data_IF_697570982453
#
_entry.id   IF_697570982453
#
_cell.length_a   1.000
_cell.length_b   1.000
_cell.length_c   1.000
_cell.angle_alpha   90.00
_cell.angle_beta   90.00
_cell.angle_gamma   90.00
#
_symmetry.space_group_name_H-M   'P 1'
#
loop_
_entity.id
_entity.type
_entity.pdbx_description
1 polymer ?
#
# COMPACT_ATOMS: atom_id res chain seq x y z
N UNK A 1 1.39 10.36 15.30
CA UNK A 1 2.29 11.51 14.21
C UNK A 1 1.93 10.81 13.31
N UNK A 2 0.97 11.35 12.56
CA UNK A 2 0.05 10.95 11.06
C UNK A 2 1.33 11.49 9.94
N UNK A 3 0.97 10.53 9.05
CA UNK A 3 1.75 10.76 8.05
C UNK A 3 1.43 12.42 7.35
N UNK A 4 2.44 13.18 6.82
CA UNK A 4 2.16 14.37 6.09
C UNK A 4 2.01 14.25 4.76
N UNK A 5 1.75 12.71 4.02
CA UNK A 5 0.94 12.44 2.91
C UNK A 5 1.20 10.80 2.83
N UNK A 6 0.09 10.43 2.48
CA UNK A 6 -0.17 8.76 2.30
C UNK A 6 -0.76 8.70 1.03
N UNK A 7 -0.35 7.62 0.57
CA UNK A 7 -1.00 7.07 -0.90
C UNK A 7 -1.51 5.64 -0.45
N UNK A 8 -2.62 5.26 -0.43
CA UNK A 8 -3.08 4.03 -0.32
C UNK A 8 -3.40 3.27 -1.44
N UNK A 9 -3.01 1.77 -2.08
CA UNK A 9 -3.19 1.16 -2.91
C UNK A 9 -3.80 -0.36 -2.52
N UNK A 10 -4.86 -0.66 -3.14
CA UNK A 10 -5.58 -1.51 -2.51
C UNK A 10 -5.35 -2.90 -3.50
N UNK A 11 -5.05 -3.79 -3.49
CA UNK A 11 -4.36 -5.57 -4.14
C UNK A 11 -5.38 -5.86 -4.39
N UNK A 12 -6.97 -6.62 -4.92
CA UNK A 12 -7.61 -7.32 -4.64
C UNK A 12 -7.80 -7.34 -3.33
N UNK A 13 -8.93 -8.38 -2.69
CA UNK A 13 -9.81 -8.85 -1.70
C UNK A 13 -9.25 -8.30 -0.06
N UNK A 14 -7.87 -8.85 -0.66
CA UNK A 14 -6.91 -8.94 0.88
C UNK A 14 -5.98 -8.19 1.23
N UNK A 15 -5.11 -7.58 0.36
CA UNK A 15 -4.00 -6.93 0.35
C UNK A 15 -4.00 -5.29 0.27
N UNK A 16 -3.82 -4.54 0.96
CA UNK A 16 -3.42 -3.42 1.12
C UNK A 16 -2.25 -2.75 0.91
N UNK A 17 -1.74 -1.81 -0.17
CA UNK A 17 -0.29 -1.30 0.08
C UNK A 17 -0.45 0.42 0.88
N UNK A 18 0.35 0.80 1.77
CA UNK A 18 0.29 1.95 1.93
C UNK A 18 1.64 2.62 1.96
N UNK A 19 1.71 3.57 1.31
CA UNK A 19 3.13 4.57 0.81
C UNK A 19 2.84 6.08 1.68
N UNK A 20 3.51 5.82 3.02
CA UNK A 20 3.46 7.33 3.86
C UNK A 20 4.57 8.01 3.76
N UNK A 21 4.62 8.92 4.02
CA UNK A 21 5.68 9.90 4.17
C UNK A 21 5.71 10.79 5.93
N UNK A 22 6.46 9.97 6.08
CA UNK A 22 6.23 11.16 7.90
C UNK A 22 7.80 12.22 7.94
N UNK A 23 7.20 12.52 9.05
CA UNK A 23 8.12 13.96 9.47
C UNK A 23 9.26 13.24 11.04
N UNK A 24 10.12 13.38 11.01
CA UNK A 24 10.93 12.88 12.22
C UNK A 24 10.43 14.50 13.20
N UNK A 25 11.26 14.19 14.29
CA UNK A 25 11.41 15.57 15.11
C UNK A 25 11.90 16.11 15.00
N UNK A 26 13.23 16.05 13.89
CA UNK A 26 13.99 16.43 13.69
C UNK A 26 13.95 17.45 12.41
N UNK A 27 12.50 17.74 11.72
CA UNK A 27 12.47 18.33 10.29
C UNK A 27 12.16 17.52 9.06
N UNK A 28 13.25 16.12 9.16
CA UNK A 28 13.65 15.55 8.21
C UNK A 28 12.26 14.48 8.10
N UNK A 29 12.16 14.13 6.13
CA UNK A 29 11.70 13.17 6.00
C UNK A 29 11.89 11.83 5.73
N UNK A 30 11.05 10.71 6.51
CA UNK A 30 11.15 9.31 5.79
C UNK A 30 10.31 8.62 5.23
N UNK A 31 10.07 7.54 4.63
CA UNK A 31 8.92 6.93 4.05
C UNK A 31 8.81 5.56 4.50
N UNK A 32 7.31 5.31 5.12
CA UNK A 32 6.85 3.66 5.27
C UNK A 32 6.25 2.97 3.97
N UNK A 33 6.89 2.07 3.70
CA UNK A 33 6.08 1.14 2.86
C UNK A 33 5.30 -0.23 3.95
N UNK A 34 4.13 -0.14 3.82
CA UNK A 34 3.13 -1.07 4.70
C UNK A 34 2.41 -1.69 3.37
N UNK A 35 3.03 -3.45 3.42
CA UNK A 35 1.64 -4.30 2.88
C UNK A 35 0.92 -4.32 4.64
N UNK A 36 -0.73 -4.38 4.67
CA UNK A 36 -1.32 -4.98 5.21
C UNK A 36 -2.02 -6.02 4.41
N UNK A 37 -2.39 -7.64 5.10
CA UNK A 37 -2.77 -8.49 4.66
C UNK A 37 -3.63 -9.20 5.26
N UNK A 38 -5.25 -9.05 4.63
CA UNK A 38 -6.02 -9.68 6.12
C UNK A 38 -5.87 -10.90 6.25
N UNK A 39 -5.54 -11.22 7.38
CA UNK A 39 -5.09 -12.77 7.98
C UNK A 39 -6.08 -13.92 7.57
N UNK A 40 -5.71 -15.28 7.20
CA UNK A 40 -7.19 -16.39 7.06
C UNK A 40 -6.99 -16.99 8.30
N UNK A 41 -5.92 -17.15 8.84
CA UNK A 41 -6.34 -18.13 10.11
C UNK A 41 -6.96 -17.12 11.32
N UNK A 42 -6.75 -15.71 11.20
CA UNK A 42 -6.87 -15.05 12.41
C UNK A 42 -8.16 -13.91 11.58
N UNK A 43 -9.18 -13.49 12.89
CA UNK A 43 -9.89 -12.58 12.48
C UNK A 43 -8.88 -10.80 12.40
N UNK A 44 -7.75 -10.57 11.74
CA UNK A 44 -7.11 -9.26 12.40
C UNK A 44 -6.41 -9.28 11.02
N UNK A 45 -4.79 -8.57 10.68
CA UNK A 45 -4.21 -7.62 9.60
C UNK A 45 -2.61 -8.89 9.86
N UNK A 46 -2.20 -9.19 9.08
CA UNK A 46 -0.40 -9.22 9.26
C UNK A 46 -0.16 -7.73 8.57
N UNK A 47 1.29 -7.20 8.89
CA UNK A 47 1.52 -6.22 8.66
C UNK A 47 3.27 -6.31 8.28
N UNK A 48 3.65 -6.28 7.10
CA UNK A 48 4.78 -5.83 6.94
C UNK A 48 5.25 -4.56 6.69
N UNK A 49 6.14 -3.87 7.74
CA UNK A 49 6.39 -2.49 7.38
C UNK A 49 8.14 -2.24 6.66
N UNK A 50 8.18 -1.48 5.93
CA UNK A 50 9.78 -1.21 5.27
C UNK A 50 9.84 0.33 5.88
N UNK A 51 10.60 0.63 6.24
CA UNK A 51 11.58 2.29 6.70
C UNK A 51 12.51 2.57 6.37
N UNK A 52 12.26 3.42 5.04
CA UNK A 52 13.52 4.03 4.79
C UNK A 52 13.34 4.96 4.54
N UNK A 53 14.54 6.02 4.41
CA UNK A 53 15.40 7.47 5.04
C UNK A 53 16.05 7.94 3.84
N UNK A 54 16.11 8.89 3.56
CA UNK A 54 16.00 9.99 2.30
C UNK A 54 17.44 9.96 1.44
N UNK A 55 18.39 9.63 2.64
CA UNK A 55 19.97 8.98 2.47
C UNK A 55 19.37 7.62 1.04
N UNK A 56 19.06 7.11 1.17
CA UNK A 56 18.71 5.74 0.09
C UNK A 56 17.82 6.06 -0.88
N UNK A 57 17.11 7.14 -1.05
CA UNK A 57 16.00 7.07 -1.95
C UNK A 57 16.33 7.08 -3.33
N UNK A 58 17.14 6.92 -3.28
CA UNK A 58 17.65 6.79 -4.86
C UNK A 58 18.13 5.58 -5.53
N UNK A 59 18.89 5.15 -4.31
CA UNK A 59 19.66 3.60 -4.55
C UNK A 59 18.13 2.61 -4.86
N UNK A 60 17.38 2.48 -3.73
CA UNK A 60 16.21 2.05 -3.11
C UNK A 60 15.30 2.07 -4.60
N UNK A 61 14.85 3.59 -4.97
CA UNK A 61 14.07 3.37 -6.43
C UNK A 61 14.63 3.06 -7.16
N UNK A 62 15.79 3.38 -7.77
CA UNK A 62 16.64 2.92 -9.48
C UNK A 62 16.37 1.20 -8.81
N UNK A 63 16.52 0.48 -7.38
CA UNK A 63 16.93 -1.06 -7.75
C UNK A 63 15.46 -1.60 -7.50
N UNK A 64 14.54 -0.84 -6.87
CA UNK A 64 12.96 -1.25 -7.21
C UNK A 64 12.69 -0.98 -8.53
N UNK A 65 12.67 0.02 -9.24
CA UNK A 65 12.02 0.25 -10.57
C UNK A 65 13.12 -0.88 -11.74
N UNK A 66 14.82 -0.96 -11.65
CA UNK A 66 15.43 -1.95 -12.13
C UNK A 66 14.87 -3.21 -12.45
N UNK A 67 14.40 -3.58 -11.38
CA UNK A 67 13.99 -5.11 -11.17
C UNK A 67 12.44 -5.08 -11.58
N UNK A 68 11.68 -4.43 -11.08
CA UNK A 68 10.43 -4.59 -12.34
C UNK A 68 10.64 -3.99 -13.61
N UNK A 69 11.44 -3.16 -14.49
CA UNK A 69 11.98 -3.50 -15.34
C UNK A 69 12.51 -4.75 -16.38
N UNK A 70 12.91 -5.43 -15.29
CA UNK A 70 13.73 -6.59 -15.29
C UNK A 70 13.00 -7.99 -15.70
N UNK A 71 11.70 -7.64 -15.14
CA UNK A 71 10.18 -8.68 -15.00
C UNK A 71 9.54 -8.00 -16.50
N UNK A 72 9.49 -6.84 -16.25
CA UNK A 72 8.49 -6.75 -17.81
C UNK A 72 8.83 -6.99 -19.05
N UNK A 73 10.11 -7.16 -19.09
CA UNK A 73 10.75 -6.51 -20.34
C UNK A 73 11.47 -7.70 -20.75
N UNK A 74 12.59 -8.08 -19.95
CA UNK A 74 13.38 -9.99 -20.35
C UNK A 74 12.54 -10.96 -19.69
N UNK A 75 11.69 -11.14 -18.70
CA UNK A 75 10.95 -12.58 -18.13
C UNK A 75 9.73 -12.99 -18.68
N UNK A 76 8.84 -11.44 -18.76
CA UNK A 76 7.27 -12.11 -19.49
C UNK A 76 7.16 -10.36 -20.37
N UNK A 77 8.28 -10.75 -21.23
CA UNK A 77 7.84 -9.97 -22.40
C UNK A 77 6.29 -9.88 -22.97
N UNK A 78 5.49 -8.98 -23.16
CA UNK A 78 4.12 -8.67 -23.97
C UNK A 78 3.16 -9.47 -23.14
N UNK A 79 3.43 -9.76 -21.59
CA UNK A 79 2.40 -10.14 -20.83
C UNK A 79 1.50 -8.50 -20.25
N UNK A 80 0.19 -8.25 -20.44
CA UNK A 80 -0.56 -7.22 -20.60
C UNK A 80 -0.82 -7.11 -19.07
N UNK A 81 0.39 -6.18 -18.61
CA UNK A 81 0.31 -5.95 -17.42
C UNK A 81 -0.77 -4.59 -16.38
N UNK A 82 -1.46 -4.04 -17.65
CA UNK A 82 -2.77 -3.32 -17.52
C UNK A 82 -3.56 -4.04 -17.27
N UNK A 83 -4.07 -5.35 -17.76
CA UNK A 83 -5.06 -5.63 -17.57
C UNK A 83 -5.58 -5.82 -15.61
N UNK A 84 -4.51 -5.98 -15.06
CA UNK A 84 -4.47 -5.76 -13.70
C UNK A 84 -5.21 -4.49 -13.17
N UNK A 85 -4.62 -3.77 -13.57
CA UNK A 85 -5.38 -2.25 -13.29
C UNK A 85 -6.23 -1.95 -13.57
N UNK A 86 -6.80 -2.33 -14.81
CA UNK A 86 -8.15 -2.34 -15.34
C UNK A 86 -9.22 -3.21 -14.34
N UNK A 87 -8.91 -4.08 -13.88
CA UNK A 87 -9.49 -4.99 -12.93
C UNK A 87 -9.91 -4.33 -11.30
N UNK A 88 -8.73 -3.57 -11.06
CA UNK A 88 -8.56 -2.95 -9.65
C UNK A 88 -9.66 -2.09 -10.17
N UNK A 89 -9.46 -1.03 -10.60
CA UNK A 89 -10.39 0.05 -11.28
C UNK A 89 -12.49 -0.45 -11.40
N UNK A 90 -12.26 -1.58 -12.05
CA UNK A 90 -13.74 -1.97 -12.16
C UNK A 90 -14.23 -2.71 -10.56
N UNK A 91 -12.95 -2.95 -10.08
CA UNK A 91 -13.36 -3.48 -8.64
C UNK A 91 -13.82 -2.31 -7.44
N UNK A 92 -12.86 -1.48 -8.18
CA UNK A 92 -13.15 -0.55 -7.15
C UNK A 92 -14.51 0.64 -7.79
N UNK A 93 -14.87 0.50 -8.56
CA UNK A 93 -15.98 1.02 -9.07
C UNK A 93 -17.28 0.72 -8.25
N UNK A 94 -17.56 -0.80 -8.86
CA UNK A 94 -18.26 -2.05 -8.27
C UNK A 94 -18.18 -2.25 -6.37
N UNK A 95 -17.06 -1.98 -5.68
CA UNK A 95 -17.07 -2.35 -4.34
C UNK A 95 -17.14 -0.41 -3.39
N UNK A 96 -16.99 0.86 -4.37
CA UNK A 96 -17.27 1.94 -3.32
C UNK A 96 -18.00 2.16 -2.62
N UNK A 97 -19.05 0.98 -2.43
CA UNK A 97 -20.13 1.36 -1.80
C UNK A 97 -19.94 0.40 -0.68
N UNK A 98 -19.26 -0.12 -0.15
CA UNK A 98 -19.29 -1.15 1.05
C UNK A 98 -18.22 -0.67 2.03
N UNK A 99 -17.16 0.55 1.69
CA UNK A 99 -16.01 0.96 2.66
C UNK A 99 -16.53 2.12 3.36
N UNK A 100 -17.57 2.90 2.55
CA UNK A 100 -18.93 3.11 3.87
C UNK A 100 -19.24 2.90 5.37
N UNK A 101 -19.82 1.32 4.65
CA UNK A 101 -20.39 0.65 6.14
C UNK A 101 -19.35 0.24 7.14
N UNK A 102 -17.68 -0.54 6.59
CA UNK A 102 -17.02 -0.68 7.97
C UNK A 102 -17.06 0.58 8.79
N UNK A 103 -16.70 1.97 8.21
CA UNK A 103 -16.25 3.10 8.63
C UNK A 103 -17.34 3.42 9.80
N UNK A 104 -18.77 2.96 9.77
CA UNK A 104 -20.13 3.23 10.19
C UNK A 104 -20.39 2.52 12.07
N UNK A 105 -19.82 1.31 11.34
CA UNK A 105 -19.55 0.14 12.95
C UNK A 105 -19.10 0.76 14.19
N UNK A 106 -17.63 1.18 14.34
CA UNK A 106 -16.89 1.15 15.28
C UNK A 106 -17.13 2.74 15.54
N UNK A 107 -18.12 3.33 15.18
CA UNK A 107 -18.43 5.18 15.94
C UNK A 107 -18.86 5.17 17.52
N UNK A 108 -19.05 3.53 18.37
CA UNK A 108 -19.53 3.91 19.47
C UNK A 108 -18.45 3.00 20.84
N UNK A 109 -18.14 3.66 21.69
CA UNK A 109 -17.18 3.64 22.78
C UNK A 109 -16.55 2.22 23.08
N UNK A 110 -14.80 2.85 23.40
CA UNK A 110 -14.24 2.16 24.39
C UNK A 110 -13.15 3.77 24.86
N UNK A 111 -13.42 4.07 26.17
CA UNK A 111 -12.66 4.93 26.79
C UNK A 111 -11.26 4.38 26.88
N UNK A 112 -10.03 5.16 26.78
CA UNK A 112 -8.54 5.40 27.36
C UNK A 112 -8.00 4.02 27.65
#
# INVERSE_FOLDING_TARGET
>A
MDPVYSTKVRAGKRRTYFFDVRETKGGDYFITLTESTKSIKNNGFDRHKIFLYKEDFNRFSEALLGIVDHVKNKLMPGYDYDEFARRQEEWERENAMDDDLDHGRNGDNIQW
#
